data_IF_866873223389
#
_entry.id   IF_866873223389
#
_cell.length_a   1.000
_cell.length_b   1.000
_cell.length_c   1.000
_cell.angle_alpha   90.00
_cell.angle_beta   90.00
_cell.angle_gamma   90.00
#
_symmetry.space_group_name_H-M   'P 1'
#
loop_
_entity.id
_entity.type
_entity.pdbx_description
1 polymer ?
#
# COMPACT_ATOMS: atom_id res chain seq x y z
N UNK A 1 10.40 6.04 -12.87
CA UNK A 1 9.80 5.36 -12.24
C UNK A 1 11.20 4.95 -11.84
N UNK A 2 11.55 4.14 -10.44
CA UNK A 2 12.77 3.79 -9.99
C UNK A 2 12.40 2.21 -9.16
N UNK A 3 13.32 1.04 -9.94
CA UNK A 3 13.53 -0.27 -9.78
C UNK A 3 14.31 0.30 -8.61
N UNK A 4 13.81 -1.16 -7.80
CA UNK A 4 14.37 -1.56 -6.11
C UNK A 4 14.52 -3.11 -6.57
N UNK A 5 15.59 -3.39 -6.07
CA UNK A 5 15.78 -4.62 -5.65
C UNK A 5 16.50 -4.64 -4.60
N UNK A 6 16.64 -5.24 -3.05
CA UNK A 6 17.43 -5.47 -1.80
C UNK A 6 17.03 -7.06 -1.55
N UNK A 7 17.68 -7.43 -0.44
CA UNK A 7 17.59 -8.20 0.71
C UNK A 7 17.12 -7.89 1.78
N UNK A 8 15.60 -8.59 2.00
CA UNK A 8 15.12 -8.12 3.21
C UNK A 8 16.02 -9.29 4.39
N UNK A 9 16.74 -8.45 4.92
CA UNK A 9 17.50 -9.51 6.07
C UNK A 9 16.74 -9.94 7.49
N UNK A 10 16.22 -9.70 8.11
CA UNK A 10 14.97 -9.77 9.20
C UNK A 10 14.21 -10.60 8.49
N UNK A 11 13.90 -12.05 7.29
CA UNK A 11 12.99 -12.38 6.86
C UNK A 11 13.51 -13.09 5.79
N UNK A 12 15.03 -13.12 5.41
CA UNK A 12 15.77 -13.69 4.76
C UNK A 12 15.27 -14.24 3.27
N UNK A 13 15.01 -12.75 2.89
CA UNK A 13 13.90 -12.99 1.62
C UNK A 13 14.20 -11.58 0.60
N UNK A 14 14.14 -12.05 -0.76
CA UNK A 14 14.97 -11.43 -1.74
C UNK A 14 13.25 -10.50 -1.99
N UNK A 15 13.33 -9.23 -2.46
CA UNK A 15 12.41 -8.46 -2.84
C UNK A 15 12.81 -7.70 -3.86
N UNK A 16 11.71 -7.39 -4.30
CA UNK A 16 11.64 -6.01 -5.14
C UNK A 16 10.81 -5.35 -5.54
N UNK A 17 11.00 -3.84 -6.00
CA UNK A 17 9.64 -2.92 -6.30
C UNK A 17 9.67 -2.07 -7.07
N UNK A 18 8.77 -1.05 -7.53
CA UNK A 18 9.37 -0.46 -8.60
C UNK A 18 8.36 0.97 -8.10
N UNK A 19 8.98 2.12 -7.70
CA UNK A 19 8.25 3.02 -7.71
C UNK A 19 7.92 4.21 -8.70
N UNK A 20 6.93 4.44 -8.57
CA UNK A 20 6.69 5.96 -9.47
C UNK A 20 7.43 7.10 -9.48
N UNK A 21 7.59 7.50 -8.00
CA UNK A 21 8.32 9.11 -8.53
C UNK A 21 8.90 9.08 -6.69
N UNK A 22 10.09 9.93 -7.06
CA UNK A 22 11.14 10.22 -5.65
C UNK A 22 10.89 11.52 -6.07
N UNK A 23 10.78 12.30 -4.88
CA UNK A 23 10.79 14.04 -4.81
C UNK A 23 11.58 14.03 -3.87
N UNK A 24 13.34 15.02 -4.25
CA UNK A 24 13.60 15.92 -3.14
C UNK A 24 13.16 17.55 -3.23
N UNK A 25 12.75 17.80 -2.00
CA UNK A 25 12.31 18.98 -1.80
C UNK A 25 13.36 20.31 -2.18
N UNK A 26 13.14 20.61 -3.30
CA UNK A 26 13.91 21.78 -3.17
C UNK A 26 13.33 23.61 -2.63
N UNK A 27 13.51 24.43 -2.61
CA UNK A 27 13.11 25.56 -2.35
C UNK A 27 12.33 26.25 -2.56
N UNK A 28 11.60 25.39 -3.76
CA UNK A 28 10.05 25.98 -3.84
C UNK A 28 9.14 26.41 -2.67
N UNK A 29 8.14 27.14 -2.60
CA UNK A 29 7.18 27.44 -1.96
C UNK A 29 6.20 26.10 -1.48
N UNK A 30 6.25 25.10 -1.21
CA UNK A 30 5.40 24.01 -1.16
C UNK A 30 4.15 23.84 0.06
N UNK A 31 4.43 25.28 0.68
CA UNK A 31 3.32 25.53 1.55
C UNK A 31 2.23 26.31 1.16
N UNK A 32 2.30 26.89 -0.24
CA UNK A 32 1.23 27.91 -0.98
C UNK A 32 0.41 26.72 -1.35
N UNK A 33 0.83 25.69 -1.67
CA UNK A 33 -0.23 24.48 -2.07
C UNK A 33 -0.88 23.65 -1.26
N UNK A 34 -0.63 24.10 0.31
CA UNK A 34 -1.07 22.75 1.38
C UNK A 34 0.42 21.85 1.99
N UNK A 35 1.23 21.84 1.19
CA UNK A 35 1.78 21.11 1.32
C UNK A 35 3.01 21.56 2.09
N UNK A 36 3.06 21.33 3.71
CA UNK A 36 4.29 21.75 4.39
C UNK A 36 5.70 20.66 4.09
N UNK A 37 6.00 21.43 3.72
CA UNK A 37 7.28 20.45 3.29
C UNK A 37 8.72 20.99 3.09
N UNK A 38 9.64 20.42 4.32
CA UNK A 38 10.90 20.79 4.34
C UNK A 38 12.02 20.70 3.64
N UNK A 39 12.79 21.49 2.97
CA UNK A 39 13.71 21.66 1.85
C UNK A 39 14.45 20.44 2.33
N UNK A 40 15.40 19.42 1.70
CA UNK A 40 16.12 18.69 1.33
C UNK A 40 15.30 16.96 2.18
N UNK A 41 14.03 17.21 2.44
CA UNK A 41 12.64 15.99 2.59
C UNK A 41 12.91 15.17 1.31
N UNK A 42 13.17 13.95 1.49
CA UNK A 42 12.71 12.90 0.39
C UNK A 42 11.44 12.34 0.95
N UNK A 43 10.51 12.50 -0.75
CA UNK A 43 8.99 12.35 -0.98
C UNK A 43 8.69 10.86 -1.74
N UNK A 44 8.48 9.84 -1.27
CA UNK A 44 8.06 8.51 -1.83
C UNK A 44 6.79 9.32 -2.75
N UNK A 45 6.70 8.71 -3.93
CA UNK A 45 5.07 9.28 -4.52
C UNK A 45 4.70 8.01 -5.38
N UNK A 46 3.32 7.57 -5.72
CA UNK A 46 2.89 6.57 -6.04
C UNK A 46 1.55 6.91 -6.47
N UNK A 47 1.05 6.68 -7.89
CA UNK A 47 0.10 6.80 -8.39
C UNK A 47 -0.99 6.06 -8.34
N UNK A 48 -2.00 6.43 -7.88
CA UNK A 48 -3.36 5.54 -7.94
C UNK A 48 -4.66 5.62 -8.36
N UNK A 49 -5.35 5.14 -8.62
CA UNK A 49 -6.41 5.55 -9.79
C UNK A 49 -7.69 4.71 -9.21
N UNK A 50 -8.91 5.54 -9.09
CA UNK A 50 -9.73 5.30 -8.66
C UNK A 50 -11.31 5.60 -8.85
N UNK A 51 -11.77 3.97 -9.17
CA UNK A 51 -13.54 4.49 -9.71
C UNK A 51 -14.36 5.60 -8.72
N UNK A 52 -14.39 5.43 -7.48
CA UNK A 52 -15.64 6.09 -6.33
C UNK A 52 -14.26 7.49 -5.75
N UNK A 53 -15.27 7.94 -5.60
CA UNK A 53 -14.83 9.83 -4.55
C UNK A 53 -14.05 9.45 -3.98
N UNK A 54 -12.78 10.40 -3.80
CA UNK A 54 -11.71 10.14 -2.87
C UNK A 54 -12.05 10.99 -1.79
N UNK A 55 -12.91 10.49 -0.69
CA UNK A 55 -12.98 10.88 0.60
C UNK A 55 -12.39 10.47 1.57
N UNK A 56 -12.26 11.21 2.60
CA UNK A 56 -11.30 10.78 3.40
C UNK A 56 -11.51 9.36 3.89
N UNK A 57 -12.60 9.30 5.00
CA UNK A 57 -12.90 7.67 5.38
C UNK A 57 -12.42 6.79 4.58
N UNK A 58 -13.20 6.87 3.06
CA UNK A 58 -13.45 6.32 1.95
C UNK A 58 -12.33 5.46 2.02
N UNK A 59 -11.45 6.50 1.51
CA UNK A 59 -9.62 6.33 0.83
C UNK A 59 -9.11 5.80 1.98
N UNK A 60 -9.00 5.82 3.13
CA UNK A 60 -8.71 5.70 4.34
C UNK A 60 -8.60 3.77 4.08
N UNK A 61 -10.43 3.69 4.40
CA UNK A 61 -10.54 2.03 4.20
C UNK A 61 -9.91 1.66 3.35
N UNK A 62 -9.74 1.74 1.84
CA UNK A 62 -9.40 1.25 0.54
C UNK A 62 -8.13 1.16 0.56
N UNK A 63 -7.30 2.02 1.56
CA UNK A 63 -5.49 2.22 1.15
C UNK A 63 -5.74 0.79 2.39
N UNK A 64 -6.53 0.35 3.30
CA UNK A 64 -5.83 -0.57 4.08
C UNK A 64 -6.48 -1.84 2.99
N UNK A 65 -7.74 -1.88 2.37
CA UNK A 65 -8.66 -3.09 1.36
C UNK A 65 -7.27 -3.27 0.52
N UNK A 66 -7.00 -2.55 0.00
CA UNK A 66 -5.68 -2.22 -1.14
C UNK A 66 -4.61 -3.01 -1.06
N UNK A 67 -3.81 -3.21 0.24
CA UNK A 67 -3.12 -2.92 0.17
C UNK A 67 -2.32 -1.88 0.05
N UNK A 68 -2.20 -0.78 0.06
CA UNK A 68 -1.61 0.68 -0.68
C UNK A 68 -0.47 0.76 0.58
N UNK A 69 -0.56 0.58 2.13
CA UNK A 69 -0.32 1.24 3.32
C UNK A 69 0.99 0.28 2.95
N UNK A 70 0.40 -1.34 3.16
CA UNK A 70 1.61 -2.12 2.95
C UNK A 70 2.55 -2.19 1.45
N UNK A 71 2.02 -1.78 0.67
CA UNK A 71 3.14 -1.04 -0.59
C UNK A 71 3.84 -0.17 -0.22
N UNK A 72 3.30 0.45 0.05
CA UNK A 72 4.12 2.12 0.55
C UNK A 72 5.44 1.69 1.57
N UNK A 73 5.07 0.81 2.94
CA UNK A 73 6.30 -0.02 3.62
C UNK A 73 7.00 -0.63 3.04
N UNK A 74 6.41 -1.34 1.70
CA UNK A 74 8.00 -2.36 1.07
C UNK A 74 8.47 -1.62 0.36
N UNK A 75 8.14 -0.28 -0.51
CA UNK A 75 9.10 0.75 -0.98
C UNK A 75 10.18 1.50 0.00
N UNK A 76 9.29 2.09 0.61
CA UNK A 76 10.10 2.51 1.62
C UNK A 76 11.15 1.54 2.23
N UNK A 77 11.33 0.43 2.65
CA UNK A 77 12.32 -0.21 3.15
C UNK A 77 12.74 -0.71 1.82
N UNK A 78 12.67 -0.85 0.66
CA UNK A 78 13.55 -0.72 -0.78
C UNK A 78 14.38 0.29 -0.97
N UNK A 79 13.67 1.61 -0.49
CA UNK A 79 14.31 2.70 -0.91
C UNK A 79 15.40 2.42 0.38
N UNK A 80 15.43 2.41 2.00
CA UNK A 80 15.74 2.72 2.70
C UNK A 80 17.55 1.62 2.66
N UNK A 81 17.07 0.27 1.88
CA UNK A 81 18.19 -0.51 1.32
C UNK A 81 19.44 0.06 0.38
N UNK A 82 18.50 0.37 -0.48
CA UNK A 82 19.28 1.49 -1.44
C UNK A 82 20.62 2.78 -1.09
N UNK A 83 19.90 2.68 0.37
CA UNK A 83 20.56 4.03 0.80
C UNK A 83 19.66 5.49 0.94
N UNK A 84 18.90 5.74 0.40
CA UNK A 84 17.46 6.73 0.60
C UNK A 84 16.40 6.70 1.78
N UNK A 85 16.60 7.36 2.31
CA UNK A 85 15.76 7.71 3.22
C UNK A 85 14.29 8.60 2.86
N UNK A 86 13.36 7.63 2.92
CA UNK A 86 11.92 8.44 2.62
C UNK A 86 11.81 9.15 3.73
N UNK A 87 11.67 10.58 3.55
CA UNK A 87 10.63 11.34 4.94
C UNK A 87 9.13 10.98 5.25
N UNK A 88 8.46 11.08 3.91
CA UNK A 88 7.21 11.39 3.86
C UNK A 88 6.89 10.88 2.46
N UNK A 89 5.48 9.97 2.59
CA UNK A 89 4.80 9.45 1.44
C UNK A 89 3.31 10.05 1.19
N UNK A 90 3.83 9.78 -0.32
CA UNK A 90 2.48 10.54 -1.05
C UNK A 90 1.51 9.73 -1.95
N UNK A 91 0.21 9.60 -2.25
CA UNK A 91 -0.58 9.05 -3.22
C UNK A 91 -0.98 10.08 -3.87
N UNK A 92 -0.98 9.97 -5.36
CA UNK A 92 -1.03 11.03 -5.85
C UNK A 92 -2.52 10.27 -6.77
N UNK A 93 -3.98 10.66 -6.38
CA UNK A 93 -4.93 9.97 -6.75
C UNK A 93 -5.99 10.72 -7.80
N UNK A 94 -6.06 9.87 -8.68
CA UNK A 94 -6.75 10.56 -9.81
C UNK A 94 -8.57 9.60 -10.14
N UNK A 95 -9.06 10.09 -9.81
CA UNK A 95 -11.30 9.61 -10.11
C UNK A 95 -10.77 8.89 -11.91
N UNK A 96 -11.26 7.99 -11.97
CA UNK A 96 -11.11 7.55 -13.16
C UNK A 96 -12.70 7.87 -13.91
N UNK A 97 -13.51 8.26 -12.93
CA UNK A 97 -15.40 8.45 -13.25
C UNK A 97 -15.25 10.19 -13.32
N UNK A 98 -16.20 10.51 -14.29
CA UNK A 98 -16.01 12.09 -14.10
C UNK A 98 -16.69 12.69 -12.46
N UNK A 99 -16.39 13.83 -12.57
CA UNK A 99 -15.69 14.78 -12.70
C UNK A 99 -14.03 14.63 -12.82
N UNK A 100 -13.43 12.97 -12.95
CA UNK A 100 -11.78 13.05 -12.78
C UNK A 100 -11.32 13.85 -11.68
N UNK A 101 -11.72 13.98 -10.95
CA UNK A 101 -10.48 14.66 -9.46
C UNK A 101 -9.64 13.76 -9.52
N UNK A 102 -9.01 14.93 -8.81
CA UNK A 102 -7.36 14.89 -8.40
C UNK A 102 -6.97 15.29 -6.93
N UNK A 103 -6.23 14.47 -6.27
CA UNK A 103 -5.95 14.74 -5.04
C UNK A 103 -4.95 14.08 -4.61
N UNK A 104 -4.01 14.77 -3.76
CA UNK A 104 -2.81 14.78 -3.09
C UNK A 104 -3.38 14.06 -1.89
N UNK A 105 -3.03 12.73 -1.38
CA UNK A 105 -3.00 11.96 0.31
C UNK A 105 -1.81 11.77 0.56
N UNK A 106 -1.71 12.11 1.61
CA UNK A 106 0.05 11.88 2.37
C UNK A 106 -0.69 10.28 3.52
N UNK A 107 0.11 9.74 3.34
CA UNK A 107 0.40 8.09 4.45
C UNK A 107 0.44 8.98 5.90
N UNK A 108 0.04 8.80 6.79
CA UNK A 108 0.30 9.39 8.45
C UNK A 108 1.14 7.75 8.56
N UNK A 109 2.77 8.87 9.56
CA UNK A 109 2.94 7.48 10.73
C UNK A 109 2.53 6.26 11.11
N UNK A 110 1.57 6.57 11.63
CA UNK A 110 0.75 5.16 12.13
C UNK A 110 0.33 4.21 10.73
N UNK A 111 -0.57 4.74 9.42
CA UNK A 111 -0.67 4.25 8.44
C UNK A 111 0.82 3.66 7.62
N UNK A 112 1.81 4.13 7.42
CA UNK A 112 2.98 3.51 8.01
C UNK A 112 3.50 2.21 8.45
N UNK A 113 3.12 2.67 9.65
CA UNK A 113 3.56 1.74 10.95
C UNK A 113 2.68 0.29 10.72
N UNK A 114 1.29 0.66 10.30
CA UNK A 114 0.41 -0.76 10.21
C UNK A 114 0.69 -1.04 9.06
N UNK A 115 1.67 -0.07 7.99
CA UNK A 115 1.98 -1.03 6.23
C UNK A 115 3.30 -1.95 6.71
N UNK A 116 4.02 -1.42 7.87
CA UNK A 116 5.26 -2.31 8.08
C UNK A 116 4.82 -3.60 8.69
N UNK A 117 3.54 -3.46 9.76
CA UNK A 117 3.51 -5.01 10.22
C UNK A 117 2.71 -5.68 9.51
N UNK A 118 1.92 -5.21 8.45
CA UNK A 118 1.51 -6.40 7.80
C UNK A 118 2.60 -6.41 6.40
N UNK A 119 3.32 -5.88 5.95
CA UNK A 119 4.68 -6.29 5.47
C UNK A 119 5.23 -7.38 5.83
N UNK A 120 5.41 -7.17 6.96
CA UNK A 120 6.83 -7.96 7.94
C UNK A 120 5.89 -9.33 7.51
N UNK A 121 4.39 -9.57 8.40
CA UNK A 121 3.78 -11.36 8.44
C UNK A 121 3.60 -11.46 7.23
N UNK A 122 3.31 -11.02 5.79
CA UNK A 122 3.62 -10.82 4.39
C UNK A 122 4.63 -11.59 4.14
N UNK A 123 5.78 -10.82 4.27
CA UNK A 123 7.17 -11.57 4.32
C UNK A 123 7.62 -12.70 5.05
N UNK A 124 6.87 -12.96 5.96
CA UNK A 124 7.16 -14.58 6.82
C UNK A 124 6.18 -15.24 6.25
N UNK A 125 5.41 -15.36 5.79
CA UNK A 125 4.32 -16.24 5.37
C UNK A 125 5.05 -16.64 3.76
N UNK A 126 5.57 -15.47 3.23
CA UNK A 126 6.73 -15.99 2.01
C UNK A 126 7.38 -16.83 2.42
N UNK A 127 8.36 -16.43 3.36
CA UNK A 127 9.50 -17.37 3.95
C UNK A 127 8.84 -18.67 4.33
N UNK A 128 8.15 -18.79 4.93
CA UNK A 128 7.83 -20.15 5.06
C UNK A 128 7.05 -21.01 3.76
N UNK A 129 6.70 -20.14 3.01
CA UNK A 129 6.00 -21.22 1.84
C UNK A 129 7.42 -21.32 0.87
N UNK A 130 8.36 -20.56 1.16
CA UNK A 130 9.71 -21.62 0.75
C UNK A 130 10.16 -21.96 0.83
N UNK A 131 10.43 -22.03 2.81
CA UNK A 131 10.67 -23.45 3.31
C UNK A 131 10.15 -25.01 2.74
N UNK A 132 9.09 -24.79 2.57
CA UNK A 132 7.75 -25.84 2.67
C UNK A 132 8.33 -26.65 1.85
N UNK A 133 7.97 -28.19 1.78
CA UNK A 133 8.17 -29.05 1.42
C UNK A 133 8.06 -29.48 -0.41
N UNK A 134 8.95 -29.67 -1.25
CA UNK A 134 7.96 -30.08 -2.26
C UNK A 134 6.67 -30.63 -2.75
N UNK A 135 5.45 -30.27 -3.05
CA UNK A 135 4.20 -30.51 -3.08
C UNK A 135 3.30 -29.87 -2.27
N UNK A 136 3.67 -29.38 -1.53
CA UNK A 136 2.74 -28.76 -0.36
C UNK A 136 2.26 -27.77 -0.81
N UNK A 137 0.97 -27.55 -0.79
CA UNK A 137 -0.38 -26.34 -1.43
C UNK A 137 -0.28 -25.59 -0.52
N UNK A 138 -1.03 -24.28 -0.93
CA UNK A 138 -1.16 -23.15 -0.24
C UNK A 138 -2.49 -22.94 0.52
N UNK A 139 -3.61 -23.64 -0.29
CA UNK A 139 -5.03 -23.98 -0.13
C UNK A 139 -4.91 -25.55 0.56
N UNK A 140 -5.99 -25.98 1.78
CA UNK A 140 -6.55 -27.04 2.06
C UNK A 140 -6.60 -28.05 1.16
N UNK A 141 -6.50 -29.47 0.80
CA UNK A 141 -7.03 -29.99 -0.16
C UNK A 141 -8.52 -30.22 -0.21
N UNK A 142 -9.08 -29.65 1.22
CA UNK A 142 -10.52 -30.05 1.57
C UNK A 142 -11.52 -29.21 0.84
N UNK A 143 -13.15 -29.37 0.37
CA UNK A 143 -13.31 -28.49 -0.51
C UNK A 143 -13.69 -27.11 0.90
N UNK A 144 -13.60 -26.35 0.11
CA UNK A 144 -14.17 -24.96 1.30
C UNK A 144 -15.80 -24.80 0.78
N UNK A 145 -16.34 -24.70 2.12
CA UNK A 145 -17.85 -24.47 1.93
C UNK A 145 -17.98 -23.17 2.72
N UNK A 146 -18.78 -22.50 1.23
CA UNK A 146 -19.03 -20.94 1.35
C UNK A 146 -20.68 -21.06 2.14
N UNK A 147 -21.00 -19.92 2.77
CA UNK A 147 -22.42 -20.00 2.93
C UNK A 147 -22.23 -18.15 2.83
N UNK A 148 -23.57 -17.88 2.37
CA UNK A 148 -23.89 -16.68 2.34
C UNK A 148 -23.52 -15.65 3.47
N UNK A 149 -22.94 -14.77 3.25
CA UNK A 149 -23.20 -13.39 4.11
C UNK A 149 -24.46 -12.94 4.67
N UNK A 150 -24.55 -12.92 6.38
CA UNK A 150 -26.01 -12.51 6.94
C UNK A 150 -26.75 -11.05 6.25
N UNK A 151 -26.16 -10.21 5.50
CA UNK A 151 -26.96 -9.27 4.74
C UNK A 151 -27.68 -9.70 3.48
N UNK A 152 -26.64 -10.74 2.59
CA UNK A 152 -27.67 -11.16 1.55
C UNK A 152 -29.09 -12.10 2.14
N UNK A 153 -28.66 -12.98 2.94
CA UNK A 153 -29.91 -13.64 3.64
C UNK A 153 -30.90 -12.81 4.36
N UNK A 154 -30.80 -12.01 5.08
CA UNK A 154 -31.53 -10.96 5.44
C UNK A 154 -32.32 -10.02 4.44
N UNK A 155 -31.78 -9.62 2.95
CA UNK A 155 -32.22 -8.94 1.86
C UNK A 155 -33.42 -9.78 1.68
N UNK A 156 -33.00 -11.43 1.39
CA UNK A 156 -34.20 -12.37 0.76
C UNK A 156 -35.15 -12.04 1.68
N UNK A 157 -34.91 -12.31 2.68
CA UNK A 157 -36.22 -12.74 3.80
C UNK A 157 -36.94 -11.44 3.87
N UNK A 158 -37.08 -10.09 2.53
CA UNK A 158 -37.65 -9.48 2.98
C UNK A 158 -37.80 -8.26 2.05
N UNK A 159 -38.02 -9.50 1.15
CA UNK A 159 -38.24 -9.17 -0.65
C UNK A 159 -40.17 -9.64 -0.95
N UNK A 160 -40.38 -9.85 -0.05
CA UNK A 160 -41.85 -10.01 0.02
C UNK A 160 -42.95 -8.74 0.29
#
# INVERSE_FOLDING_TARGET
EHALLWHDADHGVDCSGKLDGLLTVDGFDWAKHGLDLEAGSVIGIDLKTTGKPIAPDGYARRCIDSGWHMQAAHYIAGAKAAGVKIDRWINVVVETSKPHGVRVVELSARMLELGEIHRGKALQAWRAWLDRKPGATVYSPEPLVVEPPSWAVWHAERSD
#
